data_IF_489863457964
#
_entry.id   IF_489863457964
#
_cell.length_a   1.000
_cell.length_b   1.000
_cell.length_c   1.000
_cell.angle_alpha   90.00
_cell.angle_beta   90.00
_cell.angle_gamma   90.00
#
_symmetry.space_group_name_H-M   'P 1'
#
loop_
_entity.id
_entity.type
_entity.pdbx_description
1 polymer ?
#
# COMPACT_ATOMS: atom_id res chain seq x y z
N UNK A 1 7.26 7.08 -16.92
CA UNK A 1 7.00 6.44 -15.52
C UNK A 1 7.29 7.37 -14.32
N UNK A 2 5.90 7.65 -13.77
CA UNK A 2 6.70 8.33 -12.05
C UNK A 2 7.48 8.26 -11.29
N UNK A 3 7.81 9.03 -10.65
CA UNK A 3 8.88 8.14 -9.59
C UNK A 3 8.37 8.37 -8.15
N UNK A 4 8.22 6.69 -7.89
CA UNK A 4 7.53 6.62 -6.72
C UNK A 4 7.67 7.15 -5.71
N UNK A 5 8.87 7.52 -5.42
CA UNK A 5 9.10 8.43 -3.99
C UNK A 5 8.49 9.77 -4.40
N UNK A 6 8.68 10.70 -5.58
CA UNK A 6 8.12 12.49 -5.42
C UNK A 6 6.68 11.81 -5.58
N UNK A 7 5.78 10.68 -5.75
CA UNK A 7 4.23 10.93 -5.77
C UNK A 7 4.08 10.41 -4.51
N UNK A 8 4.90 9.96 -3.22
CA UNK A 8 4.68 9.80 -2.03
C UNK A 8 4.71 10.72 -0.77
N UNK A 9 3.43 11.07 -0.27
CA UNK A 9 3.83 11.99 0.86
C UNK A 9 5.24 11.61 2.08
N UNK A 10 5.10 12.53 2.38
CA UNK A 10 6.06 12.40 3.84
C UNK A 10 5.80 11.00 5.15
N UNK A 11 4.00 11.47 5.19
CA UNK A 11 3.54 10.05 6.14
C UNK A 11 3.65 8.81 5.46
N UNK A 12 3.25 8.49 3.62
CA UNK A 12 3.03 7.23 3.06
C UNK A 12 4.61 7.09 3.50
N UNK A 13 5.97 7.58 3.22
CA UNK A 13 7.34 6.94 3.23
C UNK A 13 7.75 6.81 4.48
N UNK A 14 6.96 7.70 5.96
CA UNK A 14 7.14 7.37 7.20
C UNK A 14 6.51 5.62 7.67
N UNK A 15 5.38 5.41 7.06
CA UNK A 15 4.74 4.52 7.10
C UNK A 15 5.48 3.24 6.47
N UNK A 16 6.18 3.41 5.16
CA UNK A 16 6.93 2.18 4.29
C UNK A 16 8.19 2.06 5.38
N UNK A 17 8.65 3.26 5.56
CA UNK A 17 9.91 2.75 6.32
C UNK A 17 10.25 2.32 7.08
N UNK A 18 9.16 1.65 8.09
CA UNK A 18 9.21 1.04 9.54
C UNK A 18 9.08 -0.70 8.63
N UNK A 19 8.59 -0.95 7.16
CA UNK A 19 8.80 -2.43 6.77
C UNK A 19 9.53 -2.40 5.99
N UNK A 20 11.13 -1.42 6.06
CA UNK A 20 12.34 -1.47 5.21
C UNK A 20 11.98 -1.10 4.17
N UNK A 21 11.52 0.29 3.48
CA UNK A 21 11.31 1.11 2.31
C UNK A 21 12.64 2.30 2.19
N UNK A 22 12.82 2.45 1.55
CA UNK A 22 13.24 2.10 0.01
C UNK A 22 14.25 0.67 0.31
N UNK A 23 14.00 -0.62 -0.76
CA UNK A 23 15.12 -1.54 -1.05
C UNK A 23 15.90 -1.22 -2.10
N UNK A 24 17.06 -1.39 -2.21
CA UNK A 24 18.01 -2.51 -3.28
C UNK A 24 17.33 -2.80 -4.04
N UNK A 25 16.77 -3.94 -3.66
CA UNK A 25 16.29 -5.47 -4.40
C UNK A 25 14.77 -5.18 -4.96
N UNK A 26 14.42 -6.10 -5.69
CA UNK A 26 13.15 -5.82 -6.36
C UNK A 26 12.75 -6.85 -4.75
N UNK A 27 11.57 -6.04 -4.45
CA UNK A 27 10.80 -6.42 -3.22
C UNK A 27 9.09 -6.21 -3.62
N UNK A 28 8.32 -6.84 -2.72
CA UNK A 28 6.78 -6.75 -2.41
C UNK A 28 7.12 -5.25 -2.03
N UNK A 29 7.88 -4.69 -0.88
CA UNK A 29 7.67 -3.64 -0.24
C UNK A 29 8.13 -2.60 -1.12
N UNK A 30 8.43 -2.63 -2.52
CA UNK A 30 8.68 -1.93 -3.45
C UNK A 30 7.34 -1.96 -4.25
N UNK A 31 7.04 -2.88 -4.40
CA UNK A 31 5.72 -3.07 -5.22
C UNK A 31 4.45 -2.78 -4.29
N UNK A 32 4.45 -2.81 -3.12
CA UNK A 32 3.51 -1.75 -1.88
C UNK A 32 3.54 -0.45 -2.46
N UNK A 33 4.74 0.32 -2.54
CA UNK A 33 5.21 1.61 -2.09
C UNK A 33 4.72 2.36 -3.33
N UNK A 34 5.17 1.27 -4.76
CA UNK A 34 4.70 1.94 -5.93
C UNK A 34 2.96 2.41 -6.79
N UNK A 35 2.34 0.99 -5.68
CA UNK A 35 0.65 0.83 -5.89
C UNK A 35 -0.12 1.96 -5.01
N UNK A 36 0.97 2.16 -4.17
CA UNK A 36 0.30 3.38 -3.24
C UNK A 36 0.53 5.35 -3.84
N UNK A 37 1.44 4.79 -4.77
CA UNK A 37 2.18 6.55 -5.49
C UNK A 37 1.55 6.48 -6.64
N UNK A 38 0.90 5.38 -7.55
CA UNK A 38 -0.29 5.30 -8.28
C UNK A 38 -1.79 5.51 -8.21
N UNK A 39 -1.89 5.61 -6.85
CA UNK A 39 -3.18 6.20 -6.32
C UNK A 39 -3.71 7.35 -6.04
N UNK A 40 -2.10 7.54 -5.73
CA UNK A 40 -1.59 9.37 -4.90
C UNK A 40 -2.07 10.40 -6.33
N UNK A 41 -1.83 9.74 -7.43
CA UNK A 41 -1.06 10.44 -8.71
C UNK A 41 -2.77 10.53 -9.56
N UNK A 42 -3.33 9.64 -9.37
CA UNK A 42 -4.76 8.88 -10.17
C UNK A 42 -5.88 9.68 -8.79
N UNK A 43 -5.35 9.85 -7.87
CA UNK A 43 -6.48 10.44 -6.78
C UNK A 43 -7.17 9.40 -6.29
N UNK A 44 -7.07 8.58 -6.92
CA UNK A 44 -8.08 7.37 -5.50
C UNK A 44 -7.46 7.72 -4.15
N UNK A 45 -6.47 7.98 -3.74
CA UNK A 45 -5.66 7.88 -2.69
C UNK A 45 -5.33 9.59 -1.98
N UNK A 46 -6.20 10.42 -1.43
CA UNK A 46 -6.35 11.48 -0.91
C UNK A 46 -5.67 12.15 0.18
N UNK A 47 -6.42 10.89 1.06
CA UNK A 47 -5.71 10.97 2.68
C UNK A 47 -4.99 10.50 2.99
N UNK A 48 -4.74 9.87 3.89
CA UNK A 48 -3.88 9.09 5.04
C UNK A 48 -4.16 7.76 4.34
N UNK A 49 -3.13 6.90 4.70
CA UNK A 49 -3.58 5.71 4.19
C UNK A 49 -4.05 4.82 5.66
N UNK A 50 -5.40 4.35 5.31
CA UNK A 50 -6.19 3.50 6.26
C UNK A 50 -6.35 2.22 6.04
N UNK A 51 -6.91 1.76 6.99
CA UNK A 51 -7.29 -0.04 7.05
C UNK A 51 -8.57 -0.26 5.89
N UNK A 52 -9.24 0.59 6.08
CA UNK A 52 -10.61 1.20 4.83
C UNK A 52 -9.77 0.77 3.22
N UNK A 53 -8.89 1.86 3.26
CA UNK A 53 -8.16 2.07 1.65
C UNK A 53 -7.32 0.38 1.86
N UNK A 54 -6.77 -0.43 2.50
CA UNK A 54 -5.64 -1.59 2.46
C UNK A 54 -6.83 -2.55 2.28
N UNK A 55 -7.59 -2.50 2.94
CA UNK A 55 -8.69 -3.96 3.06
C UNK A 55 -9.88 -3.99 2.23
N UNK A 56 -10.37 -2.20 1.83
CA UNK A 56 -11.38 -2.66 1.76
C UNK A 56 -12.63 -2.58 2.82
N UNK A 57 -14.05 -2.47 2.61
CA UNK A 57 -15.36 -2.54 2.96
C UNK A 57 -16.10 -3.86 2.49
N UNK A 58 -16.04 -5.28 3.14
CA UNK A 58 -16.53 -6.32 2.24
C UNK A 58 -17.68 -6.24 2.43
N UNK A 59 -18.51 -5.75 3.15
CA UNK A 59 -19.96 -5.67 3.84
C UNK A 59 -20.62 -4.97 2.55
N UNK A 60 -19.87 -3.37 2.50
CA UNK A 60 -20.32 -2.83 1.34
C UNK A 60 -19.58 -3.01 -0.06
N UNK A 61 -19.23 -4.18 -0.21
CA UNK A 61 -18.48 -4.34 -1.67
C UNK A 61 -17.62 -3.40 -2.24
N UNK A 62 -16.60 -2.54 -1.22
CA UNK A 62 -15.19 -1.80 -1.57
C UNK A 62 -14.32 -2.71 -1.48
N UNK A 63 -13.53 -2.89 -2.73
CA UNK A 63 -13.01 -3.44 -2.67
C UNK A 63 -11.24 -3.17 -1.70
N UNK A 64 -10.19 -3.49 -1.04
CA UNK A 64 -9.35 -2.98 -0.86
C UNK A 64 -8.51 -3.30 -1.90
N UNK A 65 -6.73 -3.00 -1.34
CA UNK A 65 -5.49 -2.81 -2.32
C UNK A 65 -5.69 -3.98 -3.39
N UNK A 66 -5.28 -5.15 -2.16
CA UNK A 66 -4.87 -6.53 -2.79
C UNK A 66 -6.40 -7.00 -3.19
N UNK A 67 -6.94 -6.87 -3.61
CA UNK A 67 -8.09 -7.56 -3.77
C UNK A 67 -8.23 -6.85 -6.19
N UNK A 68 -7.68 -5.86 -5.79
CA UNK A 68 -7.64 -5.41 -7.46
C UNK A 68 -6.66 -6.05 -8.07
N UNK A 69 -6.02 -7.26 -7.56
CA UNK A 69 -5.45 -8.25 -8.47
C UNK A 69 -5.94 -9.03 -8.89
N UNK A 70 -5.80 -9.97 -10.23
CA UNK A 70 -6.57 -11.17 -10.88
C UNK A 70 -5.99 -12.55 -10.01
N UNK A 71 -4.52 -12.33 -9.54
CA UNK A 71 -3.90 -13.25 -9.48
C UNK A 71 -3.50 -13.24 -8.20
N UNK A 72 -4.52 -14.81 -7.59
CA UNK A 72 -4.47 -14.93 -6.14
C UNK A 72 -3.40 -14.67 -5.27
N UNK A 73 -2.15 -15.38 -6.03
CA UNK A 73 -0.77 -15.31 -5.49
C UNK A 73 -0.11 -14.02 -5.00
N UNK A 74 -0.64 -12.56 -6.38
CA UNK A 74 -0.14 -11.64 -6.05
C UNK A 74 -0.95 -10.57 -5.03
N UNK A 75 -2.44 -11.25 -5.05
CA UNK A 75 -3.31 -10.92 -3.51
C UNK A 75 -2.97 -11.04 -2.71
N UNK A 76 -2.53 -12.32 -2.64
CA UNK A 76 -1.93 -12.38 -0.97
C UNK A 76 -0.70 -12.43 -0.52
N UNK A 77 0.25 -12.02 -1.26
CA UNK A 77 1.47 -11.22 -0.75
C UNK A 77 1.19 -9.59 -0.26
N UNK A 78 0.12 -9.40 -1.97
CA UNK A 78 -0.28 -7.76 -0.83
C UNK A 78 -1.02 -7.68 0.13
N UNK A 79 -1.99 -8.36 0.07
CA UNK A 79 -2.56 -8.72 1.85
C UNK A 79 -1.61 -8.98 2.82
N UNK A 80 -0.73 -9.56 3.14
CA UNK A 80 0.23 -9.87 4.04
C UNK A 80 0.85 -8.72 4.24
N UNK A 81 1.33 -8.00 3.21
CA UNK A 81 1.98 -6.49 3.01
C UNK A 81 1.16 -5.17 4.18
N UNK A 82 0.01 -5.32 3.79
CA UNK A 82 -1.34 -4.51 4.29
C UNK A 82 -1.71 -4.77 5.31
N UNK A 83 -1.18 -6.41 5.81
CA UNK A 83 -1.32 -6.60 7.40
C UNK A 83 -0.54 -6.44 8.56
N UNK A 84 1.05 -6.05 7.44
CA UNK A 84 1.95 -5.79 8.06
C UNK A 84 2.50 -4.05 8.48
N UNK A 85 1.54 -3.76 7.67
CA UNK A 85 1.71 -2.21 7.17
C UNK A 85 0.84 -1.75 8.93
N UNK A 86 -0.31 -2.61 8.80
CA UNK A 86 -1.40 -1.95 9.86
C UNK A 86 -0.92 -2.21 10.93
N UNK A 87 -0.24 -3.40 11.53
CA UNK A 87 0.72 -3.99 12.57
C UNK A 87 1.75 -2.63 12.90
N UNK A 88 2.12 -1.77 12.11
CA UNK A 88 3.22 -1.11 12.24
C UNK A 88 2.25 0.77 12.35
N UNK A 89 0.89 0.43 12.01
CA UNK A 89 0.31 1.35 12.42
C UNK A 89 -0.32 2.00 14.35
N UNK A 90 -1.19 0.39 14.32
CA UNK A 90 -1.32 -0.07 15.89
C UNK A 90 -0.08 0.29 16.74
N UNK A 91 1.06 -0.04 16.48
CA UNK A 91 2.41 0.27 17.67
C UNK A 91 2.94 1.34 17.50
N UNK A 92 2.49 2.30 16.91
CA UNK A 92 3.08 3.85 16.68
C UNK A 92 2.25 4.59 17.67
#
# INVERSE_FOLDING_TARGET
>A
MYNTDECLTENDKAFLKTMGYPTDNFSDINQLARLIAMDRVDGYLKGPITKEYLFGDKSQGIPGLADRFSDETEQRRISDLCSSLVKSLDNA
#
